data_IF_972771572047
#
_entry.id   IF_972771572047
#
_cell.length_a   1.000
_cell.length_b   1.000
_cell.length_c   1.000
_cell.angle_alpha   90.00
_cell.angle_beta   90.00
_cell.angle_gamma   90.00
#
_symmetry.space_group_name_H-M   'P 1'
#
loop_
_entity.id
_entity.type
_entity.pdbx_description
1 polymer ?
#
# COMPACT_ATOMS: atom_id res chain seq x y z
N UNK A 1 57.11 28.37 -21.84
CA UNK A 1 56.18 26.86 -21.47
C UNK A 1 56.77 26.53 -19.96
N UNK A 2 55.67 26.71 -19.04
CA UNK A 2 54.72 25.96 -19.04
C UNK A 2 54.22 26.50 -17.85
N UNK A 3 52.99 27.46 -17.45
CA UNK A 3 51.54 27.94 -16.68
C UNK A 3 51.05 26.57 -16.34
N UNK A 4 51.13 25.77 -15.16
CA UNK A 4 50.56 24.57 -14.22
C UNK A 4 49.59 25.69 -13.52
N UNK A 5 48.02 25.41 -13.29
CA UNK A 5 47.31 26.44 -12.83
C UNK A 5 46.49 25.20 -12.24
N UNK A 6 46.98 25.15 -10.98
CA UNK A 6 46.24 24.33 -9.82
C UNK A 6 44.90 24.66 -9.90
N UNK A 7 43.83 24.40 -10.40
CA UNK A 7 42.69 24.14 -9.86
C UNK A 7 42.18 23.50 -9.22
N UNK A 8 42.10 23.77 -7.74
CA UNK A 8 41.11 23.21 -7.00
C UNK A 8 39.87 23.28 -6.89
N UNK A 9 39.34 21.98 -6.93
CA UNK A 9 38.24 21.94 -7.30
C UNK A 9 37.69 21.14 -6.24
N UNK A 10 37.02 22.13 -5.64
CA UNK A 10 35.97 22.09 -4.39
C UNK A 10 34.98 20.82 -4.54
N UNK A 11 35.23 19.58 -3.66
CA UNK A 11 34.24 18.92 -3.61
C UNK A 11 33.43 19.11 -2.71
N UNK A 12 32.09 19.89 -2.91
CA UNK A 12 31.22 20.20 -1.94
C UNK A 12 29.95 18.86 -1.55
N UNK A 13 30.52 17.80 -1.09
CA UNK A 13 29.22 16.20 -0.52
C UNK A 13 27.93 17.15 0.14
N UNK A 14 27.30 17.73 -0.62
CA UNK A 14 25.57 17.74 -0.49
C UNK A 14 25.44 16.48 0.17
N UNK A 15 25.84 15.72 1.44
CA UNK A 15 25.06 14.55 1.84
C UNK A 15 23.63 15.47 2.47
N UNK A 16 22.98 15.75 1.61
CA UNK A 16 21.00 15.76 1.32
C UNK A 16 20.94 14.67 2.60
N UNK A 17 20.94 14.76 3.82
CA UNK A 17 20.13 13.46 4.41
C UNK A 17 18.32 13.45 4.02
N UNK A 18 17.76 13.20 3.24
CA UNK A 18 16.52 13.29 3.02
C UNK A 18 15.76 12.31 4.02
N UNK A 19 14.63 12.88 4.81
CA UNK A 19 14.02 12.53 5.72
C UNK A 19 13.49 11.34 5.31
N UNK A 20 14.15 9.91 5.68
CA UNK A 20 13.46 8.67 5.53
C UNK A 20 12.37 8.44 6.21
N UNK A 21 11.36 8.86 5.72
CA UNK A 21 10.10 8.85 6.34
C UNK A 21 10.28 7.23 6.48
N UNK A 22 10.49 6.66 8.16
CA UNK A 22 10.29 5.25 8.12
C UNK A 22 9.37 4.82 7.92
N UNK A 23 8.67 4.51 6.91
CA UNK A 23 7.11 3.61 6.27
C UNK A 23 7.72 2.73 7.19
N UNK A 24 6.11 2.49 7.66
CA UNK A 24 5.72 1.42 8.67
C UNK A 24 5.82 0.21 7.86
N UNK A 25 5.70 0.10 6.84
CA UNK A 25 5.36 -1.44 5.57
C UNK A 25 5.93 -2.43 6.03
N UNK A 26 7.20 -2.56 6.88
CA UNK A 26 7.84 -3.77 7.33
C UNK A 26 7.52 -4.15 8.50
N UNK A 27 7.16 -3.26 9.57
CA UNK A 27 6.26 -3.01 11.01
C UNK A 27 5.26 -4.16 10.70
N UNK A 28 3.71 -3.44 10.16
CA UNK A 28 2.75 -3.62 9.75
C UNK A 28 2.73 -4.82 8.90
N UNK A 29 3.82 -5.54 8.09
CA UNK A 29 3.92 -6.55 7.04
C UNK A 29 4.62 -7.83 8.32
N UNK A 30 5.30 -7.28 9.26
CA UNK A 30 5.48 -8.49 10.62
C UNK A 30 4.29 -8.64 11.34
N UNK A 31 3.59 -7.59 11.53
CA UNK A 31 2.46 -7.77 12.61
C UNK A 31 1.36 -8.66 11.78
N UNK A 32 1.24 -8.68 10.91
CA UNK A 32 0.05 -9.30 10.18
C UNK A 32 0.55 -10.97 9.33
N UNK A 33 1.99 -11.32 9.36
CA UNK A 33 2.49 -12.01 8.74
C UNK A 33 2.66 -12.02 7.14
N UNK A 34 3.20 -10.66 6.14
CA UNK A 34 2.41 -10.31 5.14
C UNK A 34 3.45 -10.05 4.54
N UNK A 35 3.91 -10.35 3.25
CA UNK A 35 5.36 -9.26 2.95
C UNK A 35 5.17 -7.83 2.49
N UNK A 36 5.95 -7.14 2.59
CA UNK A 36 5.83 -5.87 2.87
C UNK A 36 5.71 -4.96 1.23
N UNK A 37 6.44 -6.00 0.22
CA UNK A 37 6.26 -5.69 -1.07
C UNK A 37 4.67 -6.06 -1.45
N UNK A 38 4.16 -7.18 -0.88
CA UNK A 38 2.43 -7.00 -1.41
C UNK A 38 2.19 -5.90 -0.70
N UNK A 39 1.96 -5.65 0.26
CA UNK A 39 1.13 -4.21 0.82
C UNK A 39 1.77 -3.07 -0.05
N UNK A 40 3.18 -3.21 -0.63
CA UNK A 40 3.32 -2.07 -1.31
C UNK A 40 2.55 -2.16 -2.30
N UNK A 41 2.63 -3.10 -3.23
CA UNK A 41 1.89 -3.48 -4.43
C UNK A 41 0.65 -3.30 -4.25
N UNK A 42 -0.28 -3.48 -3.24
CA UNK A 42 -1.54 -3.21 -3.35
C UNK A 42 -1.81 -1.52 -3.40
N UNK A 43 -0.83 -1.30 -1.96
CA UNK A 43 -1.33 0.72 -1.96
C UNK A 43 -0.74 1.13 -3.79
N UNK A 44 -0.17 0.44 -4.46
CA UNK A 44 0.41 1.08 -5.57
C UNK A 44 -0.72 0.76 -6.56
N UNK A 45 -1.59 0.11 -6.42
CA UNK A 45 -2.62 -0.49 -7.40
C UNK A 45 -3.99 0.13 -6.85
N UNK A 46 -4.13 0.55 -5.62
CA UNK A 46 -4.89 0.83 -5.19
C UNK A 46 -5.01 2.44 -5.28
N UNK A 47 -3.62 3.32 -5.10
CA UNK A 47 -3.77 4.80 -4.90
C UNK A 47 -2.67 5.29 -5.94
N UNK A 48 -1.88 4.59 -6.27
CA UNK A 48 -0.77 5.17 -6.86
C UNK A 48 0.32 5.75 -5.71
N UNK A 49 0.18 5.03 -4.35
CA UNK A 49 0.94 5.65 -3.06
C UNK A 49 0.21 7.00 -2.89
N UNK A 50 -0.85 7.24 -3.19
CA UNK A 50 -1.56 8.83 -2.56
C UNK A 50 -2.27 8.75 -1.47
N UNK A 51 -1.47 9.23 -0.55
CA UNK A 51 -2.41 8.46 1.02
C UNK A 51 -3.57 9.52 1.09
N UNK A 52 -3.89 10.53 0.47
CA UNK A 52 -4.62 11.35 0.65
C UNK A 52 -5.97 11.34 -0.52
N UNK A 53 -5.61 9.99 -1.31
CA UNK A 53 -6.77 9.26 -2.63
C UNK A 53 -8.27 9.18 -1.82
N UNK A 54 -9.14 9.93 -2.35
CA UNK A 54 -10.22 9.13 -2.08
C UNK A 54 -11.39 9.37 -3.76
N UNK A 55 -11.79 8.10 -3.23
CA UNK A 55 -12.97 7.55 -4.83
C UNK A 55 -14.30 7.41 -4.45
N UNK A 56 -15.11 8.10 -4.58
CA UNK A 56 -16.40 8.06 -4.53
C UNK A 56 -17.26 7.93 -5.97
N UNK A 57 -16.57 7.16 -6.68
CA UNK A 57 -17.41 7.12 -8.02
C UNK A 57 -18.17 5.40 -7.32
N UNK A 58 -17.66 4.70 -6.64
CA UNK A 58 -18.23 3.20 -6.25
C UNK A 58 -19.77 3.24 -6.89
N UNK A 59 -20.75 2.30 -8.01
CA UNK A 59 -21.98 2.19 -7.88
C UNK A 59 -22.52 2.50 -6.76
N UNK A 60 -22.75 1.68 -5.58
CA UNK A 60 -22.95 1.29 -4.37
C UNK A 60 -23.18 2.55 -3.54
N UNK A 61 -23.08 3.52 -3.77
CA UNK A 61 -22.41 4.76 -2.78
C UNK A 61 -21.57 4.75 -2.14
N UNK A 62 -20.72 3.57 -1.85
CA UNK A 62 -19.66 3.83 -1.16
C UNK A 62 -17.96 4.60 -1.87
N UNK A 63 -17.20 4.29 -0.73
CA UNK A 63 -16.33 5.14 -1.17
C UNK A 63 -14.77 4.63 -0.89
N UNK A 64 -13.81 4.79 -1.30
CA UNK A 64 -12.61 4.12 -1.04
C UNK A 64 -11.78 4.93 -0.28
N UNK A 65 -10.64 5.16 0.56
CA UNK A 65 -10.16 5.95 1.49
C UNK A 65 -9.09 5.77 1.73
N UNK A 66 -7.97 6.95 1.29
CA UNK A 66 -6.61 6.95 1.54
C UNK A 66 -5.71 6.27 0.80
N UNK A 67 -4.56 5.70 1.52
CA UNK A 67 -3.44 4.95 0.58
C UNK A 67 -3.49 3.61 0.00
N UNK A 68 -4.51 3.00 1.34
CA UNK A 68 -4.93 1.19 0.84
C UNK A 68 -6.22 1.14 0.19
N UNK A 69 -6.93 2.56 0.17
CA UNK A 69 -8.22 2.45 -0.71
C UNK A 69 -9.21 1.67 0.11
N UNK A 70 -9.06 2.10 1.33
CA UNK A 70 -9.91 1.25 2.37
C UNK A 70 -11.76 1.65 2.27
N UNK A 71 -12.55 0.75 1.78
CA UNK A 71 -14.32 0.98 1.03
C UNK A 71 -14.41 0.95 2.58
N UNK A 72 -15.55 2.38 2.17
CA UNK A 72 -16.57 2.59 3.66
C UNK A 72 -17.22 2.37 4.22
N UNK A 73 -17.46 0.65 4.04
CA UNK A 73 -18.04 -0.06 4.48
C UNK A 73 -17.67 -0.80 5.71
N UNK A 74 -16.33 -0.51 5.81
CA UNK A 74 -15.85 -0.87 7.10
C UNK A 74 -15.35 0.22 7.58
N UNK A 75 -16.23 1.70 7.90
CA UNK A 75 -16.18 2.57 8.60
C UNK A 75 -17.50 2.07 10.23
N UNK A 76 -18.37 2.08 10.03
CA UNK A 76 -18.80 1.42 11.01
C UNK A 76 -18.28 0.73 12.51
N UNK A 77 -17.30 -0.17 11.67
CA UNK A 77 -16.42 -0.75 12.37
C UNK A 77 -15.50 -0.51 13.11
N UNK A 78 -14.65 0.19 12.33
CA UNK A 78 -13.51 1.31 12.82
C UNK A 78 -13.83 2.58 13.23
N UNK A 79 -14.86 2.99 13.55
CA UNK A 79 -15.30 4.15 14.04
C UNK A 79 -15.04 3.68 15.71
N UNK A 80 -15.31 2.45 16.00
CA UNK A 80 -15.72 1.88 17.08
C UNK A 80 -14.41 1.66 18.05
N UNK A 81 -13.09 2.00 17.52
CA UNK A 81 -11.90 1.41 17.14
C UNK A 81 -11.34 3.49 17.49
N UNK A 82 -12.17 4.06 17.11
CA UNK A 82 -11.71 5.68 16.90
C UNK A 82 -10.96 5.96 15.91
N UNK A 83 -11.43 4.87 14.42
CA UNK A 83 -10.40 5.07 13.13
C UNK A 83 -11.57 5.55 12.41
N UNK A 84 -11.49 7.32 12.28
CA UNK A 84 -12.07 8.17 11.40
C UNK A 84 -11.71 8.20 10.13
N UNK A 85 -12.85 8.23 8.55
CA UNK A 85 -11.84 8.78 7.58
C UNK A 85 -10.91 9.66 7.77
N UNK A 86 -10.92 10.77 8.01
CA UNK A 86 -9.87 11.34 7.96
C UNK A 86 -8.56 11.42 8.63
N UNK A 87 -8.72 10.39 9.69
CA UNK A 87 -7.28 9.83 9.87
C UNK A 87 -6.92 8.80 9.29
N UNK A 88 -7.70 7.80 7.94
CA UNK A 88 -7.36 7.11 6.86
C UNK A 88 -6.83 8.17 6.21
N UNK A 89 -7.14 9.54 6.05
CA UNK A 89 -6.56 10.23 4.95
C UNK A 89 -5.19 10.52 5.53
N UNK A 90 -4.88 10.99 6.55
CA UNK A 90 -3.99 12.11 7.06
C UNK A 90 -2.68 11.00 7.70
N UNK A 91 -3.07 9.74 7.88
CA UNK A 91 -2.09 8.59 8.87
C UNK A 91 -2.23 7.21 7.82
N UNK A 92 -1.07 7.41 6.83
CA UNK A 92 -0.33 6.57 5.90
C UNK A 92 -0.38 5.52 6.65
N UNK A 93 0.36 5.17 7.74
CA UNK A 93 0.36 3.84 7.91
C UNK A 93 -0.91 3.54 8.77
N UNK A 94 -1.78 4.27 9.57
CA UNK A 94 -2.98 3.40 9.77
C UNK A 94 -3.50 2.93 8.62
N UNK A 95 -3.67 3.77 7.54
CA UNK A 95 -4.32 3.30 6.50
C UNK A 95 -3.54 1.85 5.65
N UNK A 96 -2.30 1.65 5.94
CA UNK A 96 -1.31 0.75 5.87
C UNK A 96 -2.18 -0.10 6.91
N UNK A 97 -2.01 -0.48 8.47
CA UNK A 97 -2.43 -1.43 9.02
C UNK A 97 -3.85 -1.55 8.74
N UNK A 98 -4.58 -0.62 8.41
CA UNK A 98 -6.29 -0.92 8.31
C UNK A 98 -6.38 -2.44 6.98
N UNK A 99 -5.76 -1.68 6.16
CA UNK A 99 -5.36 -2.63 4.52
C UNK A 99 -4.96 -3.96 5.32
N UNK A 100 -3.83 -4.15 5.97
CA UNK A 100 -3.41 -4.97 6.20
C UNK A 100 -4.07 -5.94 6.84
N UNK A 101 -5.01 -5.20 8.17
CA UNK A 101 -6.12 -6.17 8.91
C UNK A 101 -7.13 -6.51 7.91
N UNK A 102 -7.49 -5.90 6.68
CA UNK A 102 -8.73 -6.28 6.06
C UNK A 102 -7.92 -7.58 5.28
N UNK A 103 -6.99 -7.68 4.60
CA UNK A 103 -6.20 -8.56 3.82
C UNK A 103 -6.07 -10.40 4.75
N UNK A 104 -5.74 -9.64 6.22
CA UNK A 104 -5.57 -10.85 6.97
C UNK A 104 -7.10 -11.83 6.93
N UNK A 105 -8.16 -10.68 7.30
CA UNK A 105 -9.36 -11.48 7.45
C UNK A 105 -9.49 -12.50 6.07
N UNK A 106 -9.28 -12.28 4.76
CA UNK A 106 -9.52 -13.08 3.63
C UNK A 106 -8.19 -13.85 3.80
N UNK A 107 -7.03 -13.54 4.30
CA UNK A 107 -6.01 -15.00 4.26
C UNK A 107 -6.27 -15.77 5.27
N UNK A 108 -7.14 -15.51 6.45
CA UNK A 108 -7.97 -16.92 7.46
C UNK A 108 -8.52 -17.25 6.49
N UNK A 109 -9.65 -17.12 6.02
CA UNK A 109 -10.85 -17.85 5.38
C UNK A 109 -10.19 -18.67 4.14
N UNK A 110 -9.42 -18.07 3.66
CA UNK A 110 -9.14 -18.61 1.89
C UNK A 110 -7.43 -19.48 1.72
N UNK A 111 -6.63 -19.20 2.92
CA UNK A 111 -5.13 -18.79 3.36
C UNK A 111 -4.32 -18.18 2.45
N UNK A 112 -3.34 -18.24 2.78
CA UNK A 112 -1.81 -17.20 1.82
C UNK A 112 -1.99 -17.37 0.37
N UNK A 113 -3.23 -16.74 -0.02
CA UNK A 113 -2.79 -17.08 -2.13
C UNK A 113 -3.64 -15.94 -2.44
N UNK A 114 -3.41 -16.19 -3.97
CA UNK A 114 -3.71 -14.99 -5.02
C UNK A 114 -5.52 -15.13 -4.87
N UNK A 115 -6.40 -15.51 -4.36
CA UNK A 115 -7.29 -15.50 -3.64
C UNK A 115 -7.64 -14.83 -2.78
N UNK A 116 -7.00 -14.76 -1.33
CA UNK A 116 -7.42 -14.00 -0.69
C UNK A 116 -6.90 -12.47 -1.02
N UNK A 117 -5.87 -12.02 -1.72
CA UNK A 117 -5.45 -11.00 -2.28
C UNK A 117 -6.28 -10.11 -3.24
N UNK A 118 -7.27 -11.48 -4.28
CA UNK A 118 -8.12 -11.05 -4.71
C UNK A 118 -9.43 -10.70 -4.40
N UNK A 119 -9.74 -11.21 -3.10
CA UNK A 119 -10.68 -10.69 -2.35
C UNK A 119 -10.74 -9.62 -1.58
N UNK A 120 -9.95 -8.91 -1.41
CA UNK A 120 -9.14 -7.72 -1.03
C UNK A 120 -10.53 -6.75 -1.51
N UNK A 121 -10.12 -6.49 -2.74
CA UNK A 121 -10.73 -5.72 -4.18
C UNK A 121 -12.45 -5.91 -4.23
N UNK A 122 -12.13 -7.31 -4.84
CA UNK A 122 -13.60 -8.08 -5.01
C UNK A 122 -14.49 -8.45 -4.51
N UNK A 123 -14.13 -8.76 -2.45
CA UNK A 123 -14.71 -9.50 -2.13
C UNK A 123 -14.69 -10.75 -2.12
N UNK A 124 -15.50 -11.37 -1.32
CA UNK A 124 -15.38 -12.86 -1.23
C UNK A 124 -16.70 -13.62 -1.89
N UNK A 125 -17.53 -13.20 -2.51
CA UNK A 125 -18.82 -13.88 -3.22
C UNK A 125 -18.38 -14.54 -4.28
N UNK A 126 -19.04 -16.07 -4.09
CA UNK A 126 -18.52 -16.89 -5.35
C UNK A 126 -18.35 -15.98 -6.51
N UNK A 127 -19.27 -15.57 -7.26
CA UNK A 127 -19.68 -15.29 -8.46
C UNK A 127 -19.17 -14.32 -9.00
N UNK A 128 -17.60 -13.76 -8.00
CA UNK A 128 -17.30 -12.36 -7.91
C UNK A 128 -15.35 -12.97 -8.09
N UNK A 129 -15.36 -14.40 -8.71
CA UNK A 129 -13.71 -14.99 -8.91
C UNK A 129 -13.03 -14.39 -10.19
N UNK A 130 -14.14 -13.94 -11.01
CA UNK A 130 -13.16 -13.32 -12.35
C UNK A 130 -12.45 -12.19 -12.09
N UNK A 131 -12.91 -11.03 -11.18
CA UNK A 131 -12.58 -10.33 -10.57
C UNK A 131 -12.11 -9.94 -9.59
N UNK A 132 -11.79 -11.09 -8.89
CA UNK A 132 -10.71 -11.58 -8.09
C UNK A 132 -9.53 -11.77 -8.69
N UNK A 133 -9.85 -12.49 -9.44
CA UNK A 133 -8.28 -12.89 -10.39
C UNK A 133 -7.86 -11.80 -11.45
N UNK A 134 -8.87 -10.54 -11.71
CA UNK A 134 -7.88 -9.57 -12.59
C UNK A 134 -7.08 -9.06 -11.44
N UNK A 135 -8.05 -8.53 -10.43
CA UNK A 135 -7.44 -7.94 -9.50
C UNK A 135 -5.67 -8.72 -8.55
N UNK A 136 -5.96 -9.61 -8.90
CA UNK A 136 -4.74 -10.29 -8.12
C UNK A 136 -3.84 -10.66 -9.13
N UNK A 137 -3.93 -10.39 -10.75
CA UNK A 137 -2.74 -10.53 -11.50
C UNK A 137 -2.26 -8.73 -11.45
N UNK A 138 -3.34 -7.70 -11.45
CA UNK A 138 -2.74 -6.65 -11.28
C UNK A 138 -2.11 -6.31 -9.93
N UNK A 139 -2.19 -6.46 -9.01
CA UNK A 139 -1.06 -6.97 -7.84
C UNK A 139 -0.17 -7.83 -8.10
N UNK A 140 0.03 -8.97 -8.46
CA UNK A 140 1.17 -9.82 -8.85
C UNK A 140 1.99 -8.69 -9.70
N UNK A 141 1.81 -8.56 -11.24
CA UNK A 141 2.78 -7.92 -12.22
C UNK A 141 3.38 -6.35 -11.19
N UNK A 142 2.64 -5.93 -10.31
CA UNK A 142 3.29 -4.69 -9.44
C UNK A 142 4.32 -5.59 -8.40
N UNK A 143 4.03 -6.85 -7.75
CA UNK A 143 5.13 -7.04 -6.60
C UNK A 143 5.81 -7.93 -7.16
N UNK A 144 6.23 -8.64 -8.41
CA UNK A 144 7.55 -9.28 -9.17
C UNK A 144 8.59 -7.80 -9.25
N UNK A 145 8.32 -6.89 -9.78
CA UNK A 145 8.78 -5.83 -9.98
C UNK A 145 9.37 -5.18 -8.63
N UNK A 146 8.62 -5.36 -7.15
CA UNK A 146 9.49 -4.91 -5.93
C UNK A 146 10.38 -5.75 -5.66
N UNK A 147 9.56 -7.17 -5.40
CA UNK A 147 10.81 -8.19 -5.27
C UNK A 147 12.38 -8.34 -6.20
N UNK A 148 12.10 -8.16 -7.11
CA UNK A 148 13.05 -8.09 -7.75
C UNK A 148 13.85 -6.98 -7.77
N UNK A 149 13.26 -5.55 -6.90
CA UNK A 149 14.42 -4.65 -6.47
C UNK A 149 15.03 -4.50 -4.83
N UNK A 150 14.67 -6.16 -4.26
CA UNK A 150 15.22 -6.42 -3.04
C UNK A 150 16.58 -6.86 -3.11
N UNK A 151 16.80 -7.52 -4.27
CA UNK A 151 18.77 -7.98 -4.74
C UNK A 151 18.92 -6.88 -4.90
#
# INVERSE_FOLDING_TARGET
>A
MIRRLCKSLLLSLLMGSLPAWASCWDEVARRYDIEPELLQAIAAVESGYQAQALNVGNSDGSRDIGLMQINSMHLPRLLKQGITQERLLSEPCLSIEVGASILAEFIQRFGYNWTAIGSYNAGAAPEREALRLRYAQKIWARYEVLVAQRQ
#
